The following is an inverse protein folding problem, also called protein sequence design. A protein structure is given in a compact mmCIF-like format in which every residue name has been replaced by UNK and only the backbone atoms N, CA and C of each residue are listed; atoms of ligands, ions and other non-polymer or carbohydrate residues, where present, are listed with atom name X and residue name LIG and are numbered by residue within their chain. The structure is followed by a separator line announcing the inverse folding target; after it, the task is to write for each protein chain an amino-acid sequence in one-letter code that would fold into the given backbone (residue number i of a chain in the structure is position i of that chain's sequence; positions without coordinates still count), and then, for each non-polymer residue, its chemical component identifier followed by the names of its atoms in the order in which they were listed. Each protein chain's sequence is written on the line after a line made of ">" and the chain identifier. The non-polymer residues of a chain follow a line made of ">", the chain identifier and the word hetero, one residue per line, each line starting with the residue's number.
data_IF_917667635722
#
_entry.id   IF_917667635722
#
_cell.length_a   1.000
_cell.length_b   1.000
_cell.length_c   1.000
_cell.angle_alpha   90.00
_cell.angle_beta   90.00
_cell.angle_gamma   90.00
#
_symmetry.space_group_name_H-M   'P 1'
#
loop_
_entity.id
_entity.type
_entity.pdbx_description
1 polymer ?
#
# COMPACT_ATOMS: atom_id res chain seq x y z
N UNK A 1 -52.51 13.74 -51.08
CA UNK A 1 -52.89 12.97 -50.12
C UNK A 1 -51.38 12.58 -49.58
N UNK A 2 -50.96 12.40 -48.52
CA UNK A 2 -50.05 11.23 -48.58
C UNK A 2 -49.63 10.58 -47.36
N UNK A 3 -49.83 9.77 -47.94
CA UNK A 3 -50.03 8.16 -47.03
C UNK A 3 -48.75 7.86 -46.05
N UNK A 4 -49.11 8.18 -45.03
CA UNK A 4 -48.54 8.60 -43.68
C UNK A 4 -48.93 6.81 -43.10
N UNK A 5 -48.45 5.71 -43.40
CA UNK A 5 -48.57 4.43 -43.16
C UNK A 5 -46.81 3.94 -43.25
N UNK A 6 -46.27 5.04 -42.25
CA UNK A 6 -44.48 4.09 -42.32
C UNK A 6 -44.52 2.82 -41.67
N UNK A 7 -44.74 1.39 -42.21
CA UNK A 7 -44.42 0.13 -41.43
C UNK A 7 -43.62 0.13 -40.42
N UNK A 8 -44.04 0.07 -39.11
CA UNK A 8 -43.79 -0.20 -38.11
C UNK A 8 -43.35 -1.89 -38.41
N UNK A 9 -41.96 -1.88 -38.72
CA UNK A 9 -41.22 -3.44 -38.86
C UNK A 9 -41.75 -4.01 -37.13
N UNK A 10 -42.62 -4.79 -37.81
CA UNK A 10 -42.92 -6.00 -36.78
C UNK A 10 -41.66 -6.41 -35.93
N UNK A 11 -41.17 -5.85 -35.14
CA UNK A 11 -40.46 -7.00 -34.28
C UNK A 11 -40.56 -8.39 -34.20
N UNK A 12 -39.91 -9.40 -34.73
CA UNK A 12 -39.91 -10.36 -34.69
C UNK A 12 -39.58 -10.60 -33.59
N UNK A 13 -40.79 -11.28 -33.44
CA UNK A 13 -41.32 -11.93 -31.86
C UNK A 13 -40.11 -13.02 -31.06
N UNK A 14 -39.28 -13.78 -32.42
CA UNK A 14 -38.27 -14.33 -31.35
C UNK A 14 -36.96 -13.46 -31.11
N UNK A 15 -36.79 -12.52 -31.51
CA UNK A 15 -36.04 -11.25 -31.88
C UNK A 15 -36.40 -10.12 -30.32
N UNK A 16 -37.33 -9.84 -30.02
CA UNK A 16 -37.90 -9.57 -29.07
C UNK A 16 -38.13 -10.14 -27.30
N UNK A 17 -38.55 -11.80 -27.98
CA UNK A 17 -38.31 -12.34 -26.43
C UNK A 17 -36.50 -13.08 -26.31
N UNK A 18 -35.77 -12.64 -27.37
CA UNK A 18 -33.86 -12.67 -27.07
C UNK A 18 -33.67 -11.32 -25.97
N UNK A 19 -34.21 -10.55 -26.77
CA UNK A 19 -33.87 -9.06 -25.90
C UNK A 19 -34.56 -8.95 -24.49
N UNK A 20 -35.82 -9.35 -24.31
CA UNK A 20 -36.63 -9.68 -22.60
C UNK A 20 -35.71 -10.80 -22.69
N UNK A 21 -35.68 -11.77 -22.67
CA UNK A 21 -34.70 -12.64 -21.85
C UNK A 21 -33.20 -12.43 -21.43
N UNK A 22 -32.75 -11.66 -22.24
CA UNK A 22 -31.06 -10.79 -22.28
C UNK A 22 -31.03 -9.68 -20.89
N UNK A 23 -32.15 -8.81 -21.04
CA UNK A 23 -33.00 -7.40 -20.06
C UNK A 23 -33.03 -8.35 -18.73
N UNK A 24 -33.91 -9.26 -18.83
CA UNK A 24 -34.02 -9.94 -17.82
C UNK A 24 -33.01 -11.09 -16.89
N UNK A 25 -32.04 -11.30 -17.56
CA UNK A 25 -30.71 -12.31 -17.19
C UNK A 25 -30.46 -10.87 -16.58
N UNK A 26 -30.16 -9.62 -17.39
CA UNK A 26 -29.27 -8.53 -17.20
C UNK A 26 -29.59 -7.88 -15.58
N UNK A 27 -31.03 -8.12 -15.65
CA UNK A 27 -31.20 -7.45 -14.42
C UNK A 27 -31.33 -8.43 -13.55
N UNK A 28 -31.41 -9.50 -13.45
CA UNK A 28 -31.09 -10.50 -12.11
C UNK A 28 -29.54 -10.76 -11.90
N UNK A 29 -29.03 -11.24 -13.02
CA UNK A 29 -27.36 -10.44 -12.35
C UNK A 29 -27.02 -9.37 -11.63
N UNK A 30 -27.74 -8.34 -12.28
CA UNK A 30 -27.44 -6.93 -11.39
C UNK A 30 -27.80 -7.26 -9.87
N UNK A 31 -29.28 -7.77 -10.14
CA UNK A 31 -29.39 -7.52 -8.94
C UNK A 31 -28.65 -8.08 -7.68
N UNK A 32 -28.32 -9.82 -8.12
CA UNK A 32 -27.40 -10.55 -7.33
C UNK A 32 -25.92 -10.34 -7.18
N UNK A 33 -25.83 -9.81 -8.10
CA UNK A 33 -23.86 -8.81 -7.88
C UNK A 33 -24.54 -7.96 -6.93
N UNK A 34 -25.46 -7.24 -6.32
CA UNK A 34 -26.19 -6.11 -5.42
C UNK A 34 -26.23 -6.69 -3.84
N UNK A 35 -26.41 -7.90 -3.92
CA UNK A 35 -26.17 -8.61 -2.86
C UNK A 35 -25.67 -9.62 -2.89
N UNK A 36 -24.21 -9.31 -3.44
CA UNK A 36 -23.34 -10.12 -3.26
C UNK A 36 -22.52 -11.40 -3.54
N UNK A 37 -23.66 -12.11 -3.90
CA UNK A 37 -23.93 -13.52 -4.33
C UNK A 37 -22.90 -14.07 -5.73
N UNK A 38 -22.33 -12.82 -6.32
CA UNK A 38 -21.44 -13.09 -7.76
C UNK A 38 -19.87 -12.74 -7.12
N UNK A 39 -19.55 -12.39 -6.23
CA UNK A 39 -18.73 -11.05 -5.73
C UNK A 39 -17.44 -12.56 -5.34
N UNK A 40 -17.53 -13.71 -5.18
CA UNK A 40 -16.75 -14.61 -5.08
C UNK A 40 -16.00 -15.38 -6.89
N UNK A 41 -17.05 -15.51 -7.42
CA UNK A 41 -16.84 -15.52 -9.27
C UNK A 41 -15.57 -14.56 -9.77
N UNK A 42 -16.47 -13.06 -8.91
CA UNK A 42 -15.79 -12.09 -10.01
C UNK A 42 -14.16 -11.78 -9.22
N UNK A 43 -14.26 -12.41 -8.07
CA UNK A 43 -12.56 -12.30 -7.32
C UNK A 43 -11.96 -13.49 -8.00
N UNK A 44 -12.63 -14.90 -8.12
CA UNK A 44 -11.68 -15.72 -9.39
C UNK A 44 -11.17 -15.45 -10.23
N UNK A 45 -11.94 -14.46 -10.88
CA UNK A 45 -11.94 -14.01 -12.00
C UNK A 45 -10.47 -13.64 -12.24
N UNK A 46 -10.42 -12.36 -11.29
CA UNK A 46 -9.61 -11.67 -11.28
C UNK A 46 -8.14 -12.13 -10.93
N UNK A 47 -8.54 -12.86 -9.78
CA UNK A 47 -7.22 -14.22 -9.31
C UNK A 47 -6.72 -14.72 -10.58
N UNK A 48 -7.23 -15.21 -11.36
CA UNK A 48 -7.12 -16.04 -12.63
C UNK A 48 -5.76 -15.08 -13.58
N UNK A 49 -6.92 -13.77 -13.83
CA UNK A 49 -6.20 -12.62 -14.85
C UNK A 49 -4.98 -12.27 -14.20
N UNK A 50 -4.96 -12.21 -12.55
CA UNK A 50 -3.06 -11.76 -12.00
C UNK A 50 -2.40 -12.56 -12.47
N UNK A 51 -3.05 -14.50 -12.37
CA UNK A 51 -2.16 -14.91 -12.39
C UNK A 51 -1.25 -14.89 -13.83
N UNK A 52 -2.00 -15.30 -14.57
CA UNK A 52 -1.71 -14.96 -16.14
C UNK A 52 -0.80 -13.51 -16.15
N UNK A 53 -0.83 -12.49 -16.15
CA UNK A 53 -0.39 -11.70 -15.91
C UNK A 53 1.35 -11.63 -15.90
N UNK A 54 1.91 -10.98 -17.08
CA UNK A 54 3.07 -10.71 -16.73
C UNK A 54 3.57 -9.65 -15.53
N UNK A 55 4.45 -10.20 -14.90
CA UNK A 55 5.21 -9.63 -13.99
C UNK A 55 6.25 -9.03 -14.28
N UNK A 56 5.89 -7.30 -15.36
CA UNK A 56 7.35 -6.66 -15.72
C UNK A 56 8.02 -6.12 -14.29
N UNK A 57 8.99 -6.26 -14.18
CA UNK A 57 10.16 -5.74 -12.73
C UNK A 57 10.11 -4.47 -13.46
N UNK A 58 9.78 -3.55 -11.98
CA UNK A 58 10.33 -2.02 -12.16
C UNK A 58 11.69 -1.65 -11.54
N UNK A 59 12.93 -1.42 -12.81
CA UNK A 59 14.32 -1.57 -11.52
C UNK A 59 14.45 -0.68 -11.06
N UNK A 60 13.58 0.41 -10.50
CA UNK A 60 13.83 1.38 -9.33
C UNK A 60 13.86 0.87 -8.08
N UNK A 61 12.49 -0.27 -8.12
CA UNK A 61 12.46 -0.74 -6.71
C UNK A 61 13.16 -2.33 -6.60
N UNK A 62 13.87 -2.30 -5.52
CA UNK A 62 14.94 -3.48 -4.90
C UNK A 62 14.04 -3.97 -3.46
N UNK A 63 13.63 -4.84 -4.01
CA UNK A 63 13.13 -5.61 -2.63
C UNK A 63 13.76 -6.80 -2.00
N UNK A 64 14.56 -6.70 -0.69
CA UNK A 64 15.22 -7.86 -0.13
C UNK A 64 14.44 -8.14 0.73
N UNK A 65 13.89 -9.72 0.28
CA UNK A 65 13.24 -10.65 1.52
C UNK A 65 14.53 -11.60 2.55
N UNK A 66 14.06 -10.90 4.16
CA UNK A 66 14.78 -11.73 4.50
C UNK A 66 14.17 -12.77 5.74
N UNK A 67 13.69 -14.33 5.18
CA UNK A 67 13.29 -15.40 5.40
C UNK A 67 14.23 -16.28 6.83
N UNK A 68 13.36 -17.49 6.94
CA UNK A 68 13.64 -17.83 8.30
C UNK A 68 15.20 -18.30 7.68
N UNK A 69 15.29 -18.91 6.81
CA UNK A 69 16.44 -19.47 6.10
C UNK A 69 17.74 -18.88 5.91
N UNK A 70 17.31 -17.65 5.45
CA UNK A 70 18.54 -16.26 5.64
C UNK A 70 18.66 -15.99 6.80
N UNK A 71 18.12 -15.71 7.83
CA UNK A 71 18.25 -15.77 9.38
C UNK A 71 19.76 -17.12 9.53
N UNK A 72 18.96 -18.77 9.12
CA UNK A 72 19.91 -19.58 9.51
C UNK A 72 20.91 -19.68 8.68
N UNK A 73 21.47 -19.01 7.40
CA UNK A 73 22.60 -18.48 6.71
C UNK A 73 23.18 -17.56 7.36
N UNK A 74 23.11 -16.50 7.64
CA UNK A 74 23.74 -16.02 8.38
C UNK A 74 24.36 -15.69 9.89
N UNK A 75 23.26 -16.52 10.70
CA UNK A 75 23.92 -17.01 11.99
C UNK A 75 22.88 -16.49 13.00
N UNK A 76 22.18 -15.29 12.40
CA UNK A 76 21.04 -14.60 13.28
C UNK A 76 19.52 -15.19 13.58
N UNK A 77 19.36 -14.32 14.78
CA UNK A 77 17.69 -14.69 15.24
C UNK A 77 17.00 -13.53 14.85
N UNK A 78 16.11 -13.67 15.19
CA UNK A 78 14.85 -12.26 15.29
C UNK A 78 15.09 -12.23 16.31
N UNK A 79 15.03 -10.25 16.59
CA UNK A 79 14.95 -9.69 15.63
C UNK A 79 16.45 -9.05 15.72
N UNK A 80 16.50 -8.98 13.87
CA UNK A 80 17.85 -8.35 13.59
C UNK A 80 18.41 -7.21 14.85
N UNK A 81 19.73 -7.47 14.57
CA UNK A 81 20.17 -6.66 15.94
C UNK A 81 20.10 -4.99 15.19
N UNK A 82 20.26 -4.02 16.24
CA UNK A 82 20.45 -2.42 15.69
C UNK A 82 21.13 -1.96 15.36
N UNK A 83 22.82 -2.28 15.13
CA UNK A 83 23.62 -2.13 14.76
C UNK A 83 23.70 -2.57 13.29
N UNK A 84 23.43 -3.74 13.27
CA UNK A 84 23.33 -4.91 12.05
C UNK A 84 22.01 -3.62 10.73
N UNK A 85 20.86 -3.38 11.29
CA UNK A 85 20.29 -2.56 10.71
C UNK A 85 20.65 -1.11 10.28
N UNK A 86 21.28 -0.91 11.38
CA UNK A 86 22.24 0.71 11.31
C UNK A 86 23.02 0.58 10.25
N UNK A 87 24.08 -0.67 9.72
CA UNK A 87 25.23 -0.51 8.78
C UNK A 87 24.65 -0.58 7.70
N UNK A 88 23.27 -1.57 7.40
CA UNK A 88 22.80 -1.72 6.21
C UNK A 88 21.97 -0.34 5.85
N UNK A 89 21.58 0.05 6.91
CA UNK A 89 21.11 1.55 6.37
C UNK A 89 22.01 2.63 5.86
N UNK A 90 23.44 2.34 6.46
CA UNK A 90 24.12 3.37 6.24
C UNK A 90 24.68 2.71 4.28
N UNK A 91 25.18 1.63 4.19
CA UNK A 91 25.80 1.09 2.90
C UNK A 91 24.45 1.44 2.01
N UNK A 92 23.22 1.22 2.12
CA UNK A 92 22.70 1.16 0.74
C UNK A 92 22.15 2.83 1.01
N UNK A 93 22.21 3.65 1.48
CA UNK A 93 22.25 5.12 1.35
C UNK A 93 23.80 5.89 0.81
N UNK A 94 24.29 5.34 0.91
CA UNK A 94 25.79 5.45 0.42
C UNK A 94 25.73 4.96 -1.12
N UNK A 95 25.28 4.08 -1.29
CA UNK A 95 25.23 3.41 -2.75
C UNK A 95 23.99 3.73 -3.25
N UNK A 96 23.29 5.00 -2.79
CA UNK A 96 22.95 5.73 -4.00
C UNK A 96 21.42 5.52 -3.86
N UNK A 97 21.15 4.85 -2.56
CA UNK A 97 19.43 4.56 -2.44
C UNK A 97 18.71 5.75 -1.96
N UNK A 98 17.80 6.39 -2.67
CA UNK A 98 17.12 7.55 -2.04
C UNK A 98 16.11 7.59 -0.72
N UNK A 99 15.94 6.15 -0.90
CA UNK A 99 15.20 5.65 0.49
C UNK A 99 15.13 4.74 0.38
N UNK A 100 15.38 4.05 1.78
CA UNK A 100 15.45 2.48 2.43
C UNK A 100 14.52 1.95 3.22
N UNK A 101 13.11 1.40 2.94
CA UNK A 101 12.37 1.17 3.96
C UNK A 101 12.25 -0.07 4.62
N UNK A 102 12.34 -0.21 5.93
CA UNK A 102 12.47 -1.93 6.56
C UNK A 102 11.43 -1.82 7.94
N UNK A 103 10.59 -3.05 6.48
CA UNK A 103 9.38 -3.82 7.54
C UNK A 103 10.23 -4.16 9.03
N UNK A 104 10.25 -3.25 9.80
CA UNK A 104 10.58 -3.74 11.01
C UNK A 104 9.95 -2.81 12.08
N UNK A 105 9.15 -3.30 12.96
CA UNK A 105 8.51 -2.42 14.09
C UNK A 105 10.00 -2.66 15.33
N UNK A 106 10.04 -0.77 15.52
CA UNK A 106 11.14 -0.69 16.24
C UNK A 106 10.39 0.02 17.83
N UNK A 107 9.52 -1.57 18.34
CA UNK A 107 8.69 -0.94 19.38
C UNK A 107 9.08 -1.15 20.87
N UNK A 108 10.58 -1.96 21.45
CA UNK A 108 10.68 -2.37 22.23
C UNK A 108 12.31 -1.59 22.09
N UNK A 109 12.58 -0.64 23.18
CA UNK A 109 14.22 -0.81 23.70
C UNK A 109 15.00 -1.91 23.88
N UNK A 110 15.92 -2.09 23.44
CA UNK A 110 17.01 -3.05 23.71
C UNK A 110 18.29 -2.72 24.57
N UNK A 111 19.68 -2.46 24.25
CA UNK A 111 20.18 -2.16 25.02
C UNK A 111 20.51 -0.44 24.58
N UNK A 112 21.24 0.17 25.62
CA UNK A 112 21.53 1.52 25.02
C UNK A 112 22.21 1.79 23.50
N UNK A 113 23.33 0.58 23.89
CA UNK A 113 24.38 1.08 22.74
C UNK A 113 24.26 0.38 21.51
N UNK A 114 23.10 -0.41 21.36
CA UNK A 114 22.75 -1.15 20.32
C UNK A 114 21.36 -0.16 19.48
N UNK A 115 20.52 0.20 20.39
CA UNK A 115 19.27 1.38 20.27
C UNK A 115 20.11 2.97 19.64
N UNK A 116 21.06 2.88 20.25
CA UNK A 116 21.80 4.34 19.90
C UNK A 116 22.67 4.13 18.23
N UNK A 117 23.15 3.20 18.04
CA UNK A 117 23.70 2.84 16.63
C UNK A 117 22.81 3.23 15.44
N UNK A 118 21.26 2.74 15.67
CA UNK A 118 20.02 2.78 14.81
C UNK A 118 19.67 4.58 15.19
N UNK A 119 19.74 5.15 16.14
CA UNK A 119 19.47 6.35 16.29
C UNK A 119 20.86 7.32 15.82
N UNK A 120 22.02 7.09 15.79
CA UNK A 120 23.01 7.59 15.67
C UNK A 120 22.79 7.45 13.75
N UNK A 121 22.54 6.14 13.13
CA UNK A 121 22.41 6.90 11.30
C UNK A 121 21.57 6.96 11.36
N UNK A 122 20.19 7.30 11.68
CA UNK A 122 19.08 8.21 11.06
C UNK A 122 18.97 9.41 11.42
N UNK A 123 19.89 10.09 12.53
CA UNK A 123 20.25 11.26 12.89
C UNK A 123 21.04 11.55 11.82
N UNK A 124 21.73 11.16 11.25
CA UNK A 124 23.53 11.29 10.35
C UNK A 124 22.55 11.46 9.24
N UNK A 125 21.76 11.19 8.71
CA UNK A 125 20.89 10.96 7.33
C UNK A 125 19.65 11.75 7.25
N UNK A 126 19.78 12.67 8.63
CA UNK A 126 18.33 13.50 8.53
C UNK A 126 19.16 14.74 7.50
N UNK A 127 18.32 15.20 7.14
CA UNK A 127 18.89 16.40 6.21
C UNK A 127 19.46 16.24 5.10
N UNK A 128 19.82 14.99 5.16
CA UNK A 128 20.89 14.81 3.41
C UNK A 128 19.84 14.09 1.73
N UNK A 129 20.18 13.62 1.58
CA UNK A 129 19.28 13.02 0.27
C UNK A 129 18.62 11.98 0.86
N UNK A 130 19.34 10.63 1.36
CA UNK A 130 19.10 9.51 1.81
C UNK A 130 17.56 9.63 2.83
N UNK A 131 16.47 8.85 2.59
CA UNK A 131 15.43 8.56 3.78
C UNK A 131 15.42 7.00 4.06
N UNK A 132 15.08 7.55 5.56
CA UNK A 132 14.71 6.13 6.32
C UNK A 132 13.64 5.80 6.90
N UNK A 133 12.71 4.88 6.72
CA UNK A 133 11.29 4.48 6.82
C UNK A 133 11.07 3.10 7.24
N UNK A 134 10.35 3.53 8.43
CA UNK A 134 10.23 1.88 9.10
C UNK A 134 9.17 1.74 9.47
N UNK A 135 8.48 0.72 9.50
CA UNK A 135 6.64 -0.23 9.66
C UNK A 135 6.64 0.45 11.65
N UNK A 136 5.11 0.95 11.51
CA UNK A 136 4.62 1.01 12.85
C UNK A 136 3.00 0.40 12.59
N UNK A 137 2.32 -0.04 13.94
CA UNK A 137 0.94 0.02 13.50
C UNK A 137 0.29 0.68 14.18
N UNK A 138 -1.02 1.02 13.32
CA UNK A 138 -1.90 1.71 13.47
C UNK A 138 -2.66 0.94 14.77
N UNK A 139 -3.03 1.43 15.66
CA UNK A 139 -4.28 1.00 16.54
C UNK A 139 -5.60 1.81 16.68
N UNK A 140 -6.94 1.27 16.84
CA UNK A 140 -8.02 2.21 16.92
C UNK A 140 -8.04 2.58 18.38
N UNK A 141 -7.66 3.89 17.90
CA UNK A 141 -8.60 4.85 19.61
C UNK A 141 -10.30 4.15 19.62
N UNK A 142 -9.73 3.37 21.21
CA UNK A 142 -10.97 2.99 21.85
C UNK A 142 -11.89 4.31 22.02
N UNK A 143 -13.43 3.71 21.92
CA UNK A 143 -14.38 5.09 22.10
C UNK A 143 -14.52 6.18 20.74
N UNK A 144 -13.77 6.20 20.29
CA UNK A 144 -13.93 7.30 19.00
C UNK A 144 -14.32 6.81 18.22
N UNK A 145 -15.77 7.53 17.84
CA UNK A 145 -16.67 7.61 16.60
C UNK A 145 -16.62 9.13 15.65
N UNK A 146 -16.05 9.08 14.15
CA UNK A 146 -15.85 7.99 13.51
C UNK A 146 -14.34 7.54 14.14
N UNK A 147 -14.11 6.24 13.34
CA UNK A 147 -12.97 5.18 14.00
C UNK A 147 -11.80 6.15 13.95
N UNK A 148 -10.62 6.38 14.72
CA UNK A 148 -9.35 6.80 14.55
C UNK A 148 -8.02 5.86 15.07
N UNK A 149 -7.04 6.58 14.54
CA UNK A 149 -6.14 5.66 14.81
C UNK A 149 -4.23 5.72 15.57
N UNK A 150 -3.89 5.83 16.20
CA UNK A 150 -2.70 5.91 16.90
C UNK A 150 -1.48 5.19 16.33
N UNK A 151 0.02 5.58 15.76
CA UNK A 151 0.62 4.39 15.75
C UNK A 151 1.06 4.37 17.22
N UNK A 152 1.62 2.50 16.84
CA UNK A 152 2.69 1.94 18.36
C UNK A 152 3.79 3.50 17.83
N UNK A 153 4.14 4.10 19.58
CA UNK A 153 5.32 4.75 19.51
C UNK A 153 6.68 3.96 19.24
N UNK A 154 7.65 4.08 18.60
CA UNK A 154 9.17 3.82 18.58
C UNK A 154 9.61 4.06 19.82
N UNK A 155 10.35 2.90 20.20
CA UNK A 155 11.78 2.81 21.64
C UNK A 155 12.48 4.43 21.46
N UNK A 156 12.36 5.02 20.62
CA UNK A 156 12.79 6.21 21.18
C UNK A 156 12.55 7.18 20.45
N UNK A 157 12.30 8.37 20.81
CA UNK A 157 11.63 9.27 20.13
C UNK A 157 12.61 10.36 18.99
N UNK A 158 14.17 9.82 19.55
CA UNK A 158 15.28 10.33 19.12
C UNK A 158 15.33 9.83 17.56
N UNK A 159 14.98 8.71 17.34
CA UNK A 159 14.72 8.44 15.48
C UNK A 159 14.32 9.45 14.35
N UNK A 160 15.26 9.58 13.55
CA UNK A 160 15.19 11.07 12.68
C UNK A 160 14.82 10.12 11.20
N UNK A 161 13.73 9.21 11.30
CA UNK A 161 12.65 8.59 10.65
C UNK A 161 11.71 8.73 9.94
N UNK A 162 11.01 8.35 8.82
CA UNK A 162 9.93 8.01 8.71
C UNK A 162 9.04 6.87 9.25
N UNK A 163 7.68 6.91 9.64
CA UNK A 163 6.86 6.03 10.13
C UNK A 163 5.54 5.84 9.59
N UNK A 164 5.29 4.35 8.81
CA UNK A 164 4.08 4.10 8.07
C UNK A 164 3.26 3.48 8.60
N UNK A 165 2.49 3.35 8.76
CA UNK A 165 1.68 1.46 9.13
C UNK A 165 1.64 0.57 8.40
N UNK A 166 1.78 -0.64 8.71
CA UNK A 166 1.75 -1.95 8.14
C UNK A 166 0.53 -2.52 8.23
N UNK A 167 -0.78 -2.25 8.67
CA UNK A 167 -1.67 -3.35 8.88
C UNK A 167 -2.25 -3.44 7.35
N UNK A 168 -2.24 -4.75 7.42
CA UNK A 168 -3.38 -5.46 6.73
C UNK A 168 -4.75 -5.96 6.75
N UNK A 169 -5.47 -5.60 7.05
CA UNK A 169 -6.98 -5.72 7.34
C UNK A 169 -7.32 -6.83 6.28
N UNK A 170 -7.83 -8.01 6.93
CA UNK A 170 -8.35 -9.36 6.37
C UNK A 170 -9.77 -9.08 5.86
N UNK A 171 -9.95 -9.35 4.83
CA UNK A 171 -11.60 -9.02 4.23
C UNK A 171 -12.35 -10.31 4.40
N UNK A 172 -13.50 -10.60 4.79
CA UNK A 172 -14.56 -11.71 5.40
C UNK A 172 -13.90 -12.95 5.21
N UNK A 173 -13.45 -12.91 3.96
CA UNK A 173 -12.68 -14.59 3.33
C UNK A 173 -11.53 -14.79 3.93
N UNK A 174 -10.65 -13.93 4.89
CA UNK A 174 -9.49 -13.88 5.46
C UNK A 174 -8.29 -13.63 4.76
N UNK A 175 -8.61 -12.84 3.11
CA UNK A 175 -7.68 -11.98 2.29
C UNK A 175 -7.46 -11.01 2.79
N UNK A 176 -6.36 -10.59 2.39
CA UNK A 176 -5.71 -8.72 2.41
C UNK A 176 -5.90 -8.41 0.85
N UNK A 177 -7.03 -7.58 0.45
CA UNK A 177 -7.67 -7.21 -0.47
C UNK A 177 -7.56 -5.80 -0.24
N UNK A 178 -7.42 -4.74 0.60
CA UNK A 178 -7.23 -3.40 0.50
C UNK A 178 -6.65 -3.27 1.54
N UNK A 179 -5.84 -2.20 0.82
CA UNK A 179 -4.87 -0.89 1.42
C UNK A 179 -5.39 0.54 1.25
N UNK A 180 -5.39 0.98 2.70
CA UNK A 180 -5.28 2.25 2.68
C UNK A 180 -4.34 3.34 2.70
N UNK A 181 -4.23 4.04 1.50
CA UNK A 181 -2.54 5.38 1.91
C UNK A 181 -2.64 5.94 2.72
N UNK A 182 -3.95 6.36 3.59
CA UNK A 182 -3.64 6.84 4.98
C UNK A 182 -5.17 6.28 6.12
N UNK A 183 -4.58 6.77 7.15
CA UNK A 183 -5.76 6.28 8.05
C UNK A 183 -5.89 7.80 8.94
N UNK A 184 -7.15 8.14 9.62
CA UNK A 184 -7.53 9.38 10.03
C UNK A 184 -6.91 8.90 11.30
N UNK A 185 -5.92 9.67 11.63
CA UNK A 185 -5.69 10.18 13.62
C UNK A 185 -6.13 11.17 14.22
N UNK A 186 -5.79 11.23 15.59
CA UNK A 186 -6.05 12.06 16.57
C UNK A 186 -6.29 13.49 15.63
N UNK A 187 -7.57 14.14 16.07
CA UNK A 187 -7.23 15.61 15.72
C UNK A 187 -7.59 15.76 14.15
N UNK A 188 -7.02 16.65 13.76
CA UNK A 188 -6.74 16.50 12.14
C UNK A 188 -5.95 16.45 11.22
N UNK A 189 -5.26 15.27 11.80
CA UNK A 189 -4.53 14.51 11.59
C UNK A 189 -4.30 13.22 10.53
N UNK A 190 -3.63 12.47 9.73
CA UNK A 190 -3.90 11.11 9.19
C UNK A 190 -2.23 10.33 8.95
N UNK A 191 -2.13 9.19 9.23
CA UNK A 191 -1.24 8.29 9.54
C UNK A 191 -0.73 8.07 8.17
N UNK A 192 0.46 8.00 7.41
CA UNK A 192 0.67 7.47 6.39
C UNK A 192 0.75 5.59 6.05
N UNK A 193 0.38 5.27 5.33
CA UNK A 193 0.69 3.63 4.96
C UNK A 193 2.61 3.68 5.11
N UNK A 194 2.69 2.45 5.34
CA UNK A 194 4.15 2.60 4.97
C UNK A 194 4.60 2.31 3.65
N UNK A 195 3.79 1.83 2.87
CA UNK A 195 4.27 2.29 0.76
C UNK A 195 4.08 4.02 0.80
N UNK A 196 2.70 4.75 1.56
CA UNK A 196 3.11 5.99 1.20
C UNK A 196 4.33 6.74 1.86
N UNK A 197 5.00 6.42 3.09
CA UNK A 197 5.82 6.76 3.78
C UNK A 197 7.20 6.30 2.70
N UNK A 198 7.52 5.57 2.29
CA UNK A 198 8.40 4.96 1.32
C UNK A 198 8.31 5.99 0.06
N UNK A 199 7.07 5.93 -0.46
CA UNK A 199 6.95 7.30 -1.42
C UNK A 199 7.38 8.98 -1.23
N UNK A 200 6.90 9.43 0.08
CA UNK A 200 7.71 10.66 0.55
C UNK A 200 8.37 10.76 0.90
N UNK A 201 9.09 9.54 1.27
CA UNK A 201 11.06 9.85 1.39
C UNK A 201 11.97 9.49 0.57
N UNK A 202 11.39 8.77 -1.13
CA UNK A 202 11.89 8.74 -2.15
C UNK A 202 11.58 10.27 -2.73
N UNK A 203 10.61 11.10 -2.84
CA UNK A 203 10.23 12.56 -2.48
C UNK A 203 11.48 13.24 -1.61
N UNK A 204 11.99 12.95 -1.11
CA UNK A 204 12.68 13.58 0.04
C UNK A 204 12.06 14.18 1.05
N UNK A 205 11.06 13.97 1.37
CA UNK A 205 10.09 14.65 2.82
C UNK A 205 11.11 14.15 4.00
N UNK A 206 10.96 14.80 4.99
CA UNK A 206 11.36 14.94 6.34
C UNK A 206 10.20 14.64 6.73
N UNK A 207 10.67 14.09 8.10
CA UNK A 207 9.69 13.25 9.69
C UNK A 207 8.43 14.54 9.69
N UNK A 208 8.99 15.22 10.36
CA UNK A 208 8.27 16.70 10.39
C UNK A 208 7.71 17.36 9.23
N UNK A 209 8.31 17.50 7.70
CA UNK A 209 7.37 17.99 6.86
C UNK A 209 6.28 16.84 6.23
N UNK A 210 6.54 15.54 6.37
CA UNK A 210 5.62 14.27 6.16
C UNK A 210 4.23 14.71 6.87
N UNK A 211 4.68 14.79 8.00
CA UNK A 211 3.93 15.49 9.02
C UNK A 211 3.05 16.26 9.21
N UNK A 212 3.63 17.59 8.46
CA UNK A 212 2.37 19.29 8.53
C UNK A 212 1.54 18.73 7.45
N UNK A 213 2.17 17.86 6.15
CA UNK A 213 1.49 17.59 5.01
C UNK A 213 0.33 16.86 5.29
N UNK A 214 0.25 16.15 6.48
CA UNK A 214 -0.42 15.12 6.56
C UNK A 214 -1.53 15.71 8.18
N UNK A 215 -1.58 17.09 7.70
CA UNK A 215 -1.92 17.57 9.47
C UNK A 215 -2.68 18.76 8.76
N UNK A 216 -3.86 18.73 9.05
CA UNK A 216 -4.63 20.43 8.28
C UNK A 216 -5.88 20.49 7.92
N UNK A 217 -6.67 18.80 7.36
CA UNK A 217 -7.80 18.25 6.58
C UNK A 217 -7.51 17.79 5.39
N UNK A 218 -8.09 18.07 4.63
CA UNK A 218 -8.54 16.71 3.41
C UNK A 218 -8.09 17.83 2.08
N UNK A 219 -7.98 19.03 2.17
CA UNK A 219 -7.18 19.95 0.96
C UNK A 219 -5.90 20.34 1.17
N UNK A 220 -5.50 19.42 2.16
CA UNK A 220 -3.93 19.38 1.95
C UNK A 220 -3.44 18.54 0.86
N UNK A 221 -2.11 18.71 0.16
CA UNK A 221 -1.34 18.38 -0.80
C UNK A 221 -0.06 17.60 -0.16
N UNK A 222 0.02 16.43 -0.67
CA UNK A 222 1.27 15.72 -0.64
C UNK A 222 1.90 15.28 -2.08
N UNK A 223 3.40 15.94 -2.34
CA UNK A 223 3.78 15.27 -3.59
C UNK A 223 3.96 13.63 -3.59
N UNK A 224 4.14 13.50 -4.62
CA UNK A 224 4.27 11.65 -4.74
C UNK A 224 4.90 11.65 -6.03
N UNK A 225 5.47 10.69 -6.00
CA UNK A 225 6.43 10.18 -7.52
C UNK A 225 5.63 9.38 -7.96
N UNK A 226 5.09 9.66 -9.55
CA UNK A 226 4.38 8.49 -9.57
C UNK A 226 4.80 7.85 -10.82
N UNK A 227 4.59 6.30 -11.36
CA UNK A 227 5.40 5.82 -12.32
C UNK A 227 4.59 5.85 -13.37
N UNK A 228 4.96 5.66 -14.38
CA UNK A 228 4.59 5.01 -16.04
C UNK A 228 5.33 3.62 -16.24
N UNK A 229 4.61 2.60 -16.63
CA UNK A 229 5.01 1.57 -16.78
C UNK A 229 6.56 1.46 -18.02
N UNK A 230 6.60 2.35 -19.09
CA UNK A 230 7.28 2.46 -19.85
C UNK A 230 8.62 3.08 -19.28
N UNK A 231 8.49 4.01 -18.75
CA UNK A 231 9.50 4.58 -18.74
C UNK A 231 9.92 5.30 -16.91
N UNK A 232 9.24 4.80 -16.31
CA UNK A 232 9.51 4.66 -15.10
C UNK A 232 9.22 5.26 -14.18
N UNK A 233 9.61 6.20 -12.59
CA UNK A 233 9.60 7.60 -12.47
C UNK A 233 9.80 8.33 -13.05
N UNK A 234 8.57 9.46 -13.58
CA UNK A 234 8.76 10.22 -14.43
C UNK A 234 7.93 11.56 -14.31
N UNK A 235 7.13 11.74 -13.03
CA UNK A 235 5.97 12.49 -12.54
C UNK A 235 6.43 12.58 -11.16
N UNK A 236 5.83 13.97 -10.62
CA UNK A 236 5.41 14.16 -9.53
C UNK A 236 4.42 15.03 -9.14
N UNK A 237 3.30 14.65 -8.54
CA UNK A 237 2.03 14.94 -8.86
C UNK A 237 1.36 14.98 -7.34
N UNK A 238 1.39 16.43 -7.08
CA UNK A 238 0.69 16.51 -5.93
C UNK A 238 -0.80 15.76 -5.81
N UNK A 239 -1.03 15.35 -4.70
CA UNK A 239 -2.18 14.42 -4.23
C UNK A 239 -2.68 14.98 -3.22
N UNK A 240 -3.93 15.12 -3.29
CA UNK A 240 -4.66 15.79 -2.05
C UNK A 240 -4.38 14.33 -0.98
N UNK A 241 -4.88 14.86 0.61
CA UNK A 241 -4.87 14.21 1.63
C UNK A 241 -6.35 13.24 1.54
N UNK A 242 -7.21 14.40 1.36
CA UNK A 242 -9.13 13.75 0.70
C UNK A 242 -9.13 12.64 -0.33
N UNK A 243 -8.05 13.10 -1.29
CA UNK A 243 -7.87 11.89 -2.13
C UNK A 243 -7.69 10.41 -1.84
N UNK A 244 -6.32 10.72 -0.97
CA UNK A 244 -5.86 9.43 -0.50
C UNK A 244 -6.58 8.76 0.27
N UNK A 245 -7.36 9.55 1.32
CA UNK A 245 -8.24 9.12 1.66
C UNK A 245 -9.54 7.91 1.25
N UNK A 246 -9.80 9.26 0.72
CA UNK A 246 -10.94 8.34 0.01
C UNK A 246 -10.75 7.19 -1.17
N UNK A 247 -8.99 7.15 -1.17
CA UNK A 247 -9.00 5.94 -2.60
C UNK A 247 -8.44 4.77 -1.26
N UNK A 248 -8.88 3.39 -1.74
CA UNK A 248 -8.92 2.22 -1.77
C UNK A 248 -8.03 1.50 -2.73
N UNK A 249 -6.71 1.45 -2.21
CA UNK A 249 -6.40 0.11 -3.29
C UNK A 249 -6.45 -0.93 -3.42
N UNK A 250 -7.03 -1.80 -4.18
CA UNK A 250 -7.50 -3.13 -4.28
C UNK A 250 -6.38 -3.77 -4.20
N UNK A 251 -5.74 -4.37 -3.20
CA UNK A 251 -4.20 -5.52 -2.98
C UNK A 251 -4.75 -7.04 -4.56
N UNK A 252 -5.05 -6.92 -5.82
CA UNK A 252 -4.83 -7.83 -6.29
C UNK A 252 -3.42 -8.64 -6.07
N UNK A 253 -3.89 -9.72 -4.76
CA UNK A 253 -3.21 -10.55 -4.80
C UNK A 253 -3.35 -11.82 -4.65
N UNK A 254 -3.23 -12.78 -4.70
CA UNK A 254 -3.07 -14.04 -4.62
C UNK A 254 -2.22 -14.70 -3.49
N UNK A 255 -2.43 -15.22 -2.96
CA UNK A 255 -1.78 -15.84 -2.04
C UNK A 255 -1.92 -16.26 -0.48
N UNK A 256 -1.41 -17.28 -0.04
CA UNK A 256 -2.06 -17.61 1.91
C UNK A 256 -1.09 -16.35 2.38
N UNK A 257 -1.41 -15.89 3.34
CA UNK A 257 -0.87 -15.35 4.46
C UNK A 257 0.38 -15.53 5.02
N UNK A 258 1.73 -14.92 4.32
CA UNK A 258 2.77 -15.28 4.48
C UNK A 258 3.56 -15.41 3.13
N UNK A 259 3.05 -16.03 2.28
CA UNK A 259 3.08 -16.32 0.80
C UNK A 259 3.83 -15.00 -0.03
N UNK A 260 4.89 -14.12 0.40
CA UNK A 260 5.50 -13.41 -0.86
C UNK A 260 6.27 -14.20 -2.06
N UNK A 261 5.33 -14.51 -3.26
CA UNK A 261 6.11 -15.16 -3.74
C UNK A 261 7.55 -15.01 -4.46
N UNK A 262 8.83 -15.69 -3.90
CA UNK A 262 10.41 -15.54 -4.04
C UNK A 262 10.33 -15.40 -5.26
N UNK A 263 10.28 -14.38 -6.00
CA UNK A 263 11.29 -14.41 -7.48
C UNK A 263 12.22 -15.39 -7.64
N UNK A 264 12.11 -16.16 -8.86
CA UNK A 264 12.73 -16.86 -9.53
C UNK A 264 14.41 -16.62 -8.69
N UNK A 265 15.35 -17.80 -8.03
CA UNK A 265 16.39 -17.75 -8.21
C UNK A 265 17.77 -17.31 -9.85
N UNK A 266 18.20 -16.52 -9.77
CA UNK A 266 18.99 -16.21 -10.79
C UNK A 266 19.73 -17.26 -10.98
N UNK A 267 19.94 -17.71 -12.10
CA UNK A 267 21.19 -18.79 -12.16
C UNK A 267 22.24 -17.91 -13.13
#
# INVERSE_FOLDING_TARGET
>A
MVDLRAGLRRVDTPLARSLLLGVAVSIAVTVVSRFGGLAGWETRAIDAFLFFRDRVPTPEIVLVNIDDAAFQEMGERQPLPRPYLAQLAEFLLESGARVVGFDVQLKKATTPREDGALVAVTRRWDGRSGRLVFTTVANPIEDVRPARYAPTPAYSPDLRAIFGFANAPLSPDGLVRVARPVLPAAGDQYLPSFALAVLAGYEGYSPEALAAALTGGTSREVVLPVGDPKRGINRHDAISVGSLRDTVWRIDYVGQPGAFAAARRWA
#
